data_IF_150017997624
#
_entry.id   IF_150017997624
#
_cell.length_a   1.000
_cell.length_b   1.000
_cell.length_c   1.000
_cell.angle_alpha   90.00
_cell.angle_beta   90.00
_cell.angle_gamma   90.00
#
_symmetry.space_group_name_H-M   'P 1'
#
loop_
_entity.id
_entity.type
_entity.pdbx_description
1 polymer ?
#
# COMPACT_ATOMS: atom_id res chain seq x y z
N UNK A 1 -78.94 21.84 5.46
CA UNK A 1 -77.37 22.02 6.32
C UNK A 1 -76.55 22.71 5.87
N UNK A 2 -76.48 24.35 6.28
CA UNK A 2 -76.06 25.04 5.73
C UNK A 2 -74.95 25.13 6.89
N UNK A 3 -73.51 25.22 5.86
CA UNK A 3 -72.08 25.15 6.49
C UNK A 3 -72.10 26.70 7.29
N UNK A 4 -71.89 26.82 8.34
CA UNK A 4 -71.67 27.76 9.08
C UNK A 4 -70.08 27.89 9.16
N UNK A 5 -69.66 28.20 8.38
CA UNK A 5 -67.96 27.92 8.64
C UNK A 5 -67.27 29.71 7.81
N UNK A 6 -66.82 30.58 8.93
CA UNK A 6 -66.74 31.94 9.23
C UNK A 6 -65.36 31.61 7.88
N UNK A 7 -65.61 32.28 6.69
CA UNK A 7 -64.64 32.59 5.74
C UNK A 7 -63.51 33.29 6.17
N UNK A 8 -62.88 33.98 6.97
CA UNK A 8 -62.35 34.49 7.91
C UNK A 8 -61.12 33.41 9.00
N UNK A 9 -61.96 32.76 9.42
CA UNK A 9 -61.69 32.00 10.47
C UNK A 9 -61.30 30.76 9.67
N UNK A 10 -61.70 30.42 8.83
CA UNK A 10 -60.88 29.09 7.60
C UNK A 10 -59.85 30.07 6.95
N UNK A 11 -59.49 30.76 6.71
CA UNK A 11 -58.21 31.63 6.50
C UNK A 11 -57.45 31.58 7.26
N UNK A 12 -57.62 31.53 8.59
CA UNK A 12 -56.82 31.56 9.49
C UNK A 12 -56.06 30.68 9.87
N UNK A 13 -57.13 29.60 9.89
CA UNK A 13 -56.65 28.61 10.36
C UNK A 13 -55.79 27.93 8.99
N UNK A 14 -56.05 28.44 8.17
CA UNK A 14 -55.22 28.00 7.02
C UNK A 14 -54.01 28.30 6.85
N UNK A 15 -53.98 29.29 7.45
CA UNK A 15 -52.28 30.19 7.61
C UNK A 15 -51.68 30.14 9.27
N UNK A 16 -52.25 29.48 9.68
CA UNK A 16 -51.56 28.79 10.94
C UNK A 16 -50.93 27.16 10.69
N UNK A 17 -51.94 26.57 9.58
CA UNK A 17 -51.69 24.83 9.34
C UNK A 17 -50.19 25.29 8.11
N UNK A 18 -50.23 26.25 7.08
CA UNK A 18 -48.93 26.67 6.16
C UNK A 18 -48.03 26.88 7.19
N UNK A 19 -47.85 27.88 8.27
CA UNK A 19 -46.72 28.00 8.86
C UNK A 19 -46.42 26.78 10.04
N UNK A 20 -47.30 26.15 10.04
CA UNK A 20 -47.09 24.95 11.48
C UNK A 20 -45.94 23.72 9.96
N UNK A 21 -46.65 23.56 8.98
CA UNK A 21 -46.35 23.14 8.26
C UNK A 21 -44.64 23.10 7.28
N UNK A 22 -45.10 24.30 7.94
CA UNK A 22 -43.57 25.02 7.11
C UNK A 22 -42.13 24.91 7.99
N UNK A 23 -42.88 24.93 9.12
CA UNK A 23 -41.60 24.72 10.61
C UNK A 23 -41.38 23.26 10.44
N UNK A 24 -42.41 22.41 10.40
CA UNK A 24 -42.16 21.00 10.91
C UNK A 24 -41.20 20.08 9.41
N UNK A 25 -41.25 21.42 8.30
CA UNK A 25 -40.60 20.61 7.27
C UNK A 25 -39.06 21.28 7.02
N UNK A 26 -39.03 22.33 7.70
CA UNK A 26 -37.77 22.78 8.31
C UNK A 26 -36.67 21.78 9.10
N UNK A 27 -37.79 21.68 10.24
CA UNK A 27 -37.07 20.83 11.48
C UNK A 27 -36.77 19.45 10.84
N UNK A 28 -37.59 18.84 9.43
CA UNK A 28 -37.47 17.46 9.33
C UNK A 28 -36.01 17.25 7.98
N UNK A 29 -35.93 18.40 7.84
CA UNK A 29 -34.43 18.69 6.66
C UNK A 29 -33.67 19.19 7.40
N UNK A 30 -33.49 20.01 8.10
CA UNK A 30 -32.42 19.75 9.33
C UNK A 30 -32.09 18.74 10.35
N UNK A 31 -33.17 17.92 10.34
CA UNK A 31 -32.58 16.59 11.59
C UNK A 31 -31.93 15.65 10.19
N UNK A 32 -32.71 15.58 9.25
CA UNK A 32 -31.83 14.66 8.22
C UNK A 32 -30.83 14.73 7.68
N UNK A 33 -30.38 16.35 7.43
CA UNK A 33 -29.41 16.57 6.82
C UNK A 33 -27.50 16.29 7.90
N UNK A 34 -28.49 16.63 8.85
CA UNK A 34 -26.98 16.46 10.39
C UNK A 34 -27.18 14.76 10.68
N UNK A 35 -28.23 14.09 10.00
CA UNK A 35 -28.04 12.76 10.45
C UNK A 35 -27.14 12.24 9.16
N UNK A 36 -27.41 12.75 7.76
CA UNK A 36 -26.61 12.60 6.65
C UNK A 36 -25.04 12.61 7.49
N UNK A 37 -24.49 13.77 7.68
CA UNK A 37 -23.11 14.42 8.38
C UNK A 37 -22.75 13.37 9.04
N UNK A 38 -23.73 12.90 10.55
CA UNK A 38 -23.15 12.31 11.03
C UNK A 38 -22.43 10.46 11.09
N UNK A 39 -23.65 10.17 9.91
CA UNK A 39 -23.39 9.21 9.21
C UNK A 39 -22.21 9.00 8.50
N UNK A 40 -21.72 10.21 7.58
CA UNK A 40 -20.58 10.48 6.64
C UNK A 40 -19.80 10.37 7.33
N UNK A 41 -19.21 11.02 8.47
CA UNK A 41 -18.04 11.39 9.51
C UNK A 41 -17.98 9.49 9.97
N UNK A 42 -18.87 8.86 10.00
CA UNK A 42 -18.67 7.59 10.99
C UNK A 42 -18.58 6.59 9.66
N UNK A 43 -18.75 6.68 8.50
CA UNK A 43 -18.40 6.00 7.41
C UNK A 43 -16.73 6.43 6.81
N UNK A 44 -16.40 7.68 6.94
CA UNK A 44 -15.15 8.06 7.09
C UNK A 44 -14.10 7.37 8.36
N UNK A 45 -14.76 7.52 9.13
CA UNK A 45 -13.86 6.66 10.42
C UNK A 45 -13.63 5.28 10.38
N UNK A 46 -14.71 4.36 9.71
CA UNK A 46 -14.92 3.34 9.28
C UNK A 46 -13.94 2.69 8.58
N UNK A 47 -14.26 3.49 7.15
CA UNK A 47 -12.94 3.37 5.86
C UNK A 47 -11.48 3.50 6.51
N UNK A 48 -10.89 4.24 7.42
CA UNK A 48 -9.89 4.73 7.90
C UNK A 48 -9.28 3.48 8.89
N UNK A 49 -10.32 2.73 9.59
CA UNK A 49 -10.02 2.18 10.70
C UNK A 49 -9.87 0.70 10.44
N UNK A 50 -11.05 0.31 8.74
CA UNK A 50 -10.60 -0.87 8.00
C UNK A 50 -9.30 -1.08 7.31
N UNK A 51 -8.67 0.18 6.70
CA UNK A 51 -7.71 0.39 6.04
C UNK A 51 -6.46 -0.13 6.96
N UNK A 52 -6.82 0.58 8.18
CA UNK A 52 -5.09 0.46 8.90
C UNK A 52 -5.45 -0.85 9.53
N UNK A 53 -6.22 -1.47 9.61
CA UNK A 53 -6.56 -2.94 9.99
C UNK A 53 -5.93 -4.10 8.85
N UNK A 54 -6.54 -3.79 7.63
CA UNK A 54 -5.62 -4.52 6.58
C UNK A 54 -4.39 -4.52 6.27
N UNK A 55 -3.66 -3.25 6.18
CA UNK A 55 -2.46 -2.59 6.72
C UNK A 55 -2.01 -3.36 7.62
N UNK A 56 -2.05 -3.31 8.72
CA UNK A 56 -1.74 -4.60 10.26
C UNK A 56 -1.69 -5.31 9.92
N UNK A 57 -2.51 -6.28 9.46
CA UNK A 57 -2.37 -7.41 9.15
C UNK A 57 -1.46 -8.12 7.82
N UNK A 58 -1.18 -7.43 6.26
CA UNK A 58 -0.58 -7.28 5.88
C UNK A 58 1.09 -7.66 6.99
N UNK A 59 1.31 -6.67 7.40
CA UNK A 59 2.94 -6.19 7.80
C UNK A 59 3.04 -7.50 8.66
N UNK A 60 1.83 -7.63 9.92
CA UNK A 60 2.01 -8.51 10.98
C UNK A 60 2.64 -10.16 9.97
N UNK A 61 1.65 -10.38 8.68
CA UNK A 61 2.10 -11.51 8.08
C UNK A 61 3.80 -11.54 7.84
N UNK A 62 4.28 -10.40 7.10
CA UNK A 62 5.72 -10.10 7.03
C UNK A 62 6.72 -9.94 8.37
N UNK A 63 6.10 -9.67 9.02
CA UNK A 63 6.72 -9.63 10.56
C UNK A 63 6.70 -11.38 10.87
N UNK A 64 5.91 -12.18 10.74
CA UNK A 64 5.79 -13.11 11.49
C UNK A 64 7.20 -14.23 10.55
N UNK A 65 7.62 -13.89 9.41
CA UNK A 65 8.51 -14.64 8.64
C UNK A 65 10.18 -14.00 9.22
N UNK A 66 10.03 -13.43 10.14
CA UNK A 66 11.61 -12.52 10.84
C UNK A 66 11.59 -13.42 12.01
N UNK A 67 13.49 -13.68 12.05
CA UNK A 67 13.67 -14.43 13.19
C UNK A 67 14.03 -12.63 13.92
N UNK A 68 14.01 -12.16 15.42
CA UNK A 68 14.31 -11.33 16.01
C UNK A 68 15.71 -11.54 16.82
N UNK A 69 16.79 -10.59 17.73
CA UNK A 69 17.53 -10.92 17.79
C UNK A 69 17.23 -11.03 19.02
N UNK A 70 17.27 -12.73 19.75
CA UNK A 70 17.44 -13.59 21.10
C UNK A 70 18.05 -12.21 22.61
N UNK A 71 19.33 -11.67 22.03
CA UNK A 71 20.58 -10.85 22.74
C UNK A 71 19.49 -9.21 22.97
N UNK A 72 18.61 -8.79 22.63
CA UNK A 72 17.67 -7.77 22.64
C UNK A 72 16.61 -7.76 23.45
N UNK A 73 16.22 -6.78 24.42
CA UNK A 73 14.67 -7.17 25.22
C UNK A 73 13.57 -6.77 24.73
N UNK A 74 12.80 -7.64 24.96
CA UNK A 74 11.47 -8.50 23.83
C UNK A 74 10.55 -6.80 24.20
N UNK A 75 10.45 -5.80 25.33
CA UNK A 75 9.85 -4.99 25.04
C UNK A 75 10.24 -3.59 24.06
N UNK A 76 11.83 -3.80 23.86
CA UNK A 76 12.70 -2.87 23.48
C UNK A 76 12.27 -3.57 21.52
N UNK A 77 12.22 -4.80 21.30
CA UNK A 77 11.85 -5.45 20.18
C UNK A 77 10.43 -4.84 19.41
N UNK A 78 9.38 -5.26 20.68
CA UNK A 78 7.64 -4.79 20.57
C UNK A 78 7.86 -3.21 20.26
N UNK A 79 8.60 -2.34 20.71
CA UNK A 79 7.81 -1.30 20.48
C UNK A 79 8.86 -0.32 19.36
N UNK A 80 9.89 -0.99 18.96
CA UNK A 80 10.95 -0.93 17.57
C UNK A 80 9.46 -1.29 16.21
N UNK A 81 8.83 -2.94 17.11
CA UNK A 81 7.99 -3.10 15.69
C UNK A 81 6.49 -1.80 15.73
N UNK A 82 6.16 -2.08 17.15
CA UNK A 82 5.47 -0.84 17.05
C UNK A 82 5.61 0.45 16.08
N UNK A 83 6.60 1.21 16.23
CA UNK A 83 6.63 2.19 15.74
C UNK A 83 6.92 2.24 14.32
N UNK A 84 7.53 1.55 13.77
CA UNK A 84 7.58 1.08 12.32
C UNK A 84 6.11 0.74 11.72
N UNK A 85 6.09 -0.44 12.09
CA UNK A 85 4.04 -0.65 11.74
C UNK A 85 3.56 0.65 11.54
N UNK A 86 3.61 1.68 12.56
CA UNK A 86 2.68 2.87 12.76
C UNK A 86 3.33 3.86 11.73
N UNK A 87 4.20 4.02 11.00
CA UNK A 87 5.01 4.76 10.61
C UNK A 87 5.08 4.15 9.25
N UNK A 88 4.86 3.13 8.60
CA UNK A 88 4.54 2.27 7.33
C UNK A 88 3.19 2.51 6.93
N UNK A 89 2.03 2.28 7.87
CA UNK A 89 0.68 2.55 7.99
C UNK A 89 0.26 4.29 7.61
N UNK A 90 0.99 4.94 8.56
CA UNK A 90 0.75 6.23 8.25
C UNK A 90 1.13 7.40 6.65
N UNK A 91 2.39 6.58 6.52
CA UNK A 91 2.63 7.02 4.99
C UNK A 91 2.01 6.64 3.58
N UNK A 92 1.53 5.30 4.16
CA UNK A 92 1.08 4.48 2.67
C UNK A 92 0.23 4.69 2.72
N UNK A 93 0.00 4.64 0.79
CA UNK A 93 -1.11 5.17 0.15
C UNK A 93 -1.57 4.02 -0.68
N UNK A 94 -2.68 4.00 -0.81
CA UNK A 94 -3.96 3.13 -2.24
C UNK A 94 -3.71 3.63 -3.79
N UNK A 95 -3.10 3.35 -4.25
CA UNK A 95 -3.09 3.56 -5.70
C UNK A 95 -3.93 2.34 -6.28
N UNK A 96 -4.41 2.33 -7.79
CA UNK A 96 -5.48 1.38 -8.07
C UNK A 96 -5.84 0.12 -7.41
N UNK A 97 -6.39 0.21 -6.08
CA UNK A 97 -6.60 -0.63 -5.24
C UNK A 97 -5.66 -1.53 -4.10
N UNK A 98 -3.93 -0.93 -4.62
CA UNK A 98 -3.11 -1.59 -4.18
C UNK A 98 -2.82 -0.47 -2.97
N UNK A 99 -1.88 -1.42 -1.86
CA UNK A 99 -1.12 -0.46 -1.18
C UNK A 99 0.28 -0.04 -2.05
N UNK A 100 0.74 0.92 -1.80
CA UNK A 100 1.98 1.70 -2.06
C UNK A 100 2.58 1.36 -0.77
N UNK A 101 3.86 1.51 -0.05
CA UNK A 101 4.27 1.77 1.01
C UNK A 101 5.17 2.58 0.51
N UNK A 102 5.20 4.18 1.31
CA UNK A 102 6.10 5.27 1.46
C UNK A 102 7.14 5.17 2.67
N UNK A 103 8.34 5.94 2.63
CA UNK A 103 8.84 6.61 3.26
C UNK A 103 8.25 7.87 3.94
N UNK A 104 8.41 8.75 4.77
CA UNK A 104 8.24 9.84 5.15
C UNK A 104 8.72 11.07 4.64
N UNK A 105 9.37 11.01 3.56
CA UNK A 105 9.16 11.76 3.17
C UNK A 105 8.42 11.63 1.36
N UNK A 106 7.34 11.29 1.83
CA UNK A 106 6.50 10.44 0.96
C UNK A 106 7.11 9.55 -0.67
N UNK A 107 7.74 9.00 -0.61
CA UNK A 107 8.27 8.44 -1.97
C UNK A 107 8.06 6.86 -1.32
N UNK A 108 7.91 5.98 -2.72
CA UNK A 108 7.67 4.82 -2.35
C UNK A 108 8.91 4.35 -2.26
N UNK A 109 8.96 3.17 -1.07
CA UNK A 109 10.20 2.24 -1.15
C UNK A 109 10.26 1.42 -2.41
N UNK A 110 11.31 1.37 -2.85
CA UNK A 110 11.78 1.25 -4.18
C UNK A 110 12.54 -0.65 -4.07
N UNK A 111 12.49 -1.12 -5.07
CA UNK A 111 14.04 -2.04 -5.62
C UNK A 111 14.05 -2.08 -6.79
N UNK A 112 15.07 -0.96 -7.15
CA UNK A 112 15.59 -0.66 -8.28
C UNK A 112 14.18 0.13 -8.53
N UNK A 113 13.72 0.23 -9.88
CA UNK A 113 12.66 0.88 -10.30
C UNK A 113 11.43 0.41 -9.79
N UNK A 114 11.35 -1.18 -9.35
CA UNK A 114 10.19 -1.64 -9.47
C UNK A 114 9.59 -0.91 -7.53
N UNK A 115 8.65 -0.87 -6.97
CA UNK A 115 8.44 -0.55 -5.60
C UNK A 115 9.01 -2.33 -4.99
N UNK A 116 8.76 -1.72 -3.80
CA UNK A 116 9.80 -2.71 -3.46
C UNK A 116 8.87 -3.59 -2.59
N UNK A 117 8.70 -5.16 -2.40
CA UNK A 117 7.84 -5.97 -1.15
C UNK A 117 7.80 -5.64 -0.09
N UNK A 118 6.59 -5.70 0.64
CA UNK A 118 6.03 -5.60 2.41
C UNK A 118 7.41 -6.50 2.60
N UNK A 119 7.56 -7.60 2.49
CA UNK A 119 8.32 -7.94 3.48
C UNK A 119 10.41 -7.82 3.13
N UNK A 120 10.27 -7.15 1.86
CA UNK A 120 11.77 -6.53 2.26
C UNK A 120 11.86 -5.31 2.97
N UNK A 121 10.90 -4.80 2.76
CA UNK A 121 10.11 -3.21 3.30
C UNK A 121 10.71 -3.51 5.19
N UNK A 122 9.65 -4.27 5.49
CA UNK A 122 9.64 -4.60 6.98
C UNK A 122 11.35 -5.04 7.59
N UNK A 123 11.87 -6.12 6.46
CA UNK A 123 13.56 -6.76 6.88
C UNK A 123 14.26 -5.58 7.08
N UNK A 124 14.26 -4.61 6.04
CA UNK A 124 15.02 -3.43 6.18
C UNK A 124 14.77 -2.32 7.49
N UNK A 125 13.51 -2.26 7.37
CA UNK A 125 13.05 -1.24 8.89
C UNK A 125 13.44 -1.60 10.06
N UNK A 126 13.70 -3.01 10.02
CA UNK A 126 13.76 -3.80 11.29
C UNK A 126 14.99 -4.33 11.38
N UNK A 127 16.22 -4.18 10.30
CA UNK A 127 17.72 -4.96 10.62
C UNK A 127 18.52 -4.73 11.67
N UNK A 128 18.24 -3.26 12.76
CA UNK A 128 18.26 -3.19 13.75
C UNK A 128 18.44 -3.92 14.50
N UNK A 129 17.05 -4.80 14.83
CA UNK A 129 16.59 -6.02 15.66
C UNK A 129 16.64 -7.26 15.33
N UNK A 130 16.36 -7.45 13.90
CA UNK A 130 16.64 -8.88 13.63
C UNK A 130 18.00 -9.44 14.58
N UNK A 131 17.84 -11.11 14.26
CA UNK A 131 19.13 -11.50 14.24
C UNK A 131 20.03 -11.78 13.16
N UNK A 132 21.15 -11.29 13.25
CA UNK A 132 22.21 -11.11 12.65
C UNK A 132 23.22 -12.38 12.82
N UNK A 133 22.15 -13.59 11.42
CA UNK A 133 23.51 -14.95 11.38
C UNK A 133 24.79 -14.56 11.33
N UNK A 134 25.18 -14.00 12.09
CA UNK A 134 27.03 -14.25 12.38
C UNK A 134 27.87 -15.34 11.96
N UNK A 135 27.33 -15.94 10.67
CA UNK A 135 27.99 -16.61 10.09
C UNK A 135 29.37 -16.72 9.91
N UNK A 136 30.39 -17.27 10.72
CA UNK A 136 31.51 -17.24 10.70
C UNK A 136 32.32 -17.20 9.19
N UNK A 137 32.91 -15.98 9.56
CA UNK A 137 33.88 -15.68 8.72
C UNK A 137 33.55 -16.02 7.23
N UNK A 138 32.87 -15.01 6.54
CA UNK A 138 32.59 -14.88 5.16
C UNK A 138 33.36 -14.58 4.32
N UNK A 139 34.26 -14.54 3.94
CA UNK A 139 34.92 -14.04 2.87
C UNK A 139 34.14 -13.75 1.74
N UNK A 140 33.47 -12.59 0.92
CA UNK A 140 33.02 -12.48 -0.13
C UNK A 140 31.27 -13.61 0.01
N UNK A 141 30.64 -13.21 0.08
CA UNK A 141 29.00 -13.06 -0.85
C UNK A 141 29.62 -12.77 -2.12
N UNK A 142 30.30 -13.17 -3.51
CA UNK A 142 30.50 -13.71 -4.73
C UNK A 142 29.61 -14.61 -4.93
N UNK A 143 28.18 -14.85 -5.79
CA UNK A 143 27.93 -15.84 -5.90
C UNK A 143 28.61 -16.78 -6.76
N UNK A 144 28.61 -17.68 -5.86
CA UNK A 144 29.29 -18.86 -6.62
C UNK A 144 28.66 -19.45 -7.89
N UNK A 145 29.73 -18.72 -8.53
CA UNK A 145 29.01 -19.42 -10.59
C UNK A 145 29.25 -20.96 -10.19
N UNK A 146 28.48 -21.86 -10.16
CA UNK A 146 28.26 -23.01 -10.22
C UNK A 146 27.33 -23.99 -10.13
N UNK A 147 25.84 -23.98 -10.51
CA UNK A 147 25.13 -25.74 -10.07
C UNK A 147 23.71 -25.01 -11.00
N UNK A 148 23.47 -25.57 -11.72
CA UNK A 148 22.16 -25.88 -12.84
C UNK A 148 21.69 -25.38 -13.35
N UNK A 149 22.36 -25.32 -14.52
CA UNK A 149 21.73 -24.26 -16.09
C UNK A 149 20.36 -25.67 -16.39
N UNK A 150 19.49 -24.76 -15.93
CA UNK A 150 17.88 -24.97 -16.63
C UNK A 150 16.97 -24.36 -17.69
N UNK A 151 17.48 -23.92 -18.50
CA UNK A 151 16.98 -23.86 -19.95
C UNK A 151 16.13 -22.13 -20.33
N UNK A 152 15.82 -21.92 -19.05
CA UNK A 152 14.88 -20.33 -19.00
C UNK A 152 15.82 -19.13 -19.00
N UNK A 153 16.36 -19.60 -19.41
CA UNK A 153 17.59 -17.77 -19.36
C UNK A 153 16.26 -16.56 -20.41
N UNK A 154 16.78 -15.46 -20.54
CA UNK A 154 16.26 -14.56 -21.15
C UNK A 154 17.54 -13.26 -21.50
N UNK A 155 18.02 -13.38 -22.67
CA UNK A 155 19.26 -12.79 -23.73
C UNK A 155 18.64 -12.00 -24.13
N UNK A 156 19.69 -10.84 -23.82
CA UNK A 156 18.92 -9.33 -23.92
C UNK A 156 20.51 -8.91 -24.78
N UNK A 157 20.02 -8.25 -25.96
CA UNK A 157 20.77 -7.81 -26.93
C UNK A 157 21.55 -6.29 -26.39
N UNK A 158 23.10 -6.38 -26.08
CA UNK A 158 23.72 -5.28 -25.51
C UNK A 158 23.67 -4.54 -26.11
N UNK A 159 23.73 -4.03 -27.76
CA UNK A 159 23.68 -3.27 -28.41
C UNK A 159 21.83 -1.94 -28.43
N UNK A 160 21.25 -2.94 -27.94
CA UNK A 160 19.77 -2.77 -27.62
C UNK A 160 19.32 -1.35 -26.24
N UNK A 161 20.61 -2.10 -25.30
CA UNK A 161 19.91 -0.61 -23.84
C UNK A 161 21.55 0.15 -23.63
N UNK A 162 21.42 1.40 -23.26
CA UNK A 162 22.50 1.68 -22.60
C UNK A 162 22.24 2.49 -21.36
N UNK A 163 21.03 2.31 -20.74
CA UNK A 163 20.58 2.67 -19.39
C UNK A 163 19.94 1.75 -18.78
N UNK A 164 19.97 1.57 -17.63
CA UNK A 164 18.76 0.66 -16.59
C UNK A 164 17.28 0.52 -17.56
N UNK A 165 16.61 1.76 -17.54
CA UNK A 165 15.23 1.89 -18.03
C UNK A 165 15.04 0.79 -19.68
N UNK A 166 16.20 1.19 -20.23
CA UNK A 166 16.23 0.80 -21.75
C UNK A 166 16.45 -1.15 -21.48
N UNK A 167 17.36 -1.55 -20.45
CA UNK A 167 17.46 -2.96 -20.90
C UNK A 167 16.01 -3.52 -19.85
N UNK A 168 15.27 -2.52 -18.69
CA UNK A 168 14.35 -3.13 -18.19
C UNK A 168 13.10 -3.43 -19.10
N UNK A 169 12.87 -2.36 -20.27
CA UNK A 169 12.11 -2.27 -21.66
C UNK A 169 12.26 -3.90 -21.98
N UNK A 170 13.58 -3.56 -22.64
CA UNK A 170 13.68 -5.38 -23.73
C UNK A 170 13.78 -6.08 -22.76
N UNK A 171 13.97 -6.56 -21.65
CA UNK A 171 14.30 -7.78 -20.66
C UNK A 171 12.51 -7.93 -20.68
N UNK A 172 11.66 -6.67 -20.71
CA UNK A 172 9.77 -7.03 -20.25
C UNK A 172 9.57 -7.12 -21.57
N UNK A 173 10.11 -6.97 -22.63
CA UNK A 173 9.79 -7.30 -24.08
C UNK A 173 9.75 -9.15 -24.34
N UNK A 174 11.00 -9.49 -23.86
CA UNK A 174 11.43 -10.55 -24.03
C UNK A 174 10.76 -11.72 -22.97
N UNK A 175 10.57 -11.17 -21.92
CA UNK A 175 10.20 -11.99 -21.07
C UNK A 175 8.30 -12.36 -21.34
N UNK A 176 7.60 -11.26 -22.11
CA UNK A 176 6.29 -11.33 -22.45
C UNK A 176 6.42 -12.31 -23.47
N UNK A 177 7.30 -12.28 -24.39
CA UNK A 177 7.18 -13.19 -25.90
C UNK A 177 7.71 -14.51 -25.14
N UNK A 178 8.51 -14.96 -24.24
CA UNK A 178 8.61 -16.13 -23.86
C UNK A 178 6.85 -16.30 -22.83
N UNK A 179 6.22 -15.50 -22.58
CA UNK A 179 5.27 -15.94 -21.73
C UNK A 179 5.51 -16.34 -20.07
N UNK A 180 6.20 -15.46 -19.90
CA UNK A 180 6.81 -15.55 -18.28
C UNK A 180 6.59 -14.17 -17.68
N UNK A 181 4.72 -15.04 -17.03
CA UNK A 181 4.64 -13.74 -16.17
C UNK A 181 4.98 -13.16 -14.67
N UNK A 182 4.76 -11.85 -14.78
CA UNK A 182 5.87 -11.15 -13.27
C UNK A 182 5.16 -12.12 -12.26
N UNK A 183 6.80 -11.95 -11.68
CA UNK A 183 6.02 -12.65 -10.80
C UNK A 183 7.80 -13.26 -9.79
N UNK A 184 7.82 -14.33 -8.84
CA UNK A 184 9.21 -14.28 -7.98
C UNK A 184 10.03 -15.59 -9.79
N UNK A 185 9.36 -16.20 -10.67
CA UNK A 185 10.55 -16.38 -11.63
C UNK A 185 11.23 -15.50 -12.74
N UNK A 186 9.93 -14.53 -13.58
CA UNK A 186 10.03 -13.17 -13.64
C UNK A 186 11.66 -12.37 -12.63
N UNK A 187 11.85 -12.13 -11.66
CA UNK A 187 12.58 -11.52 -10.95
C UNK A 187 13.81 -12.04 -10.91
N UNK A 188 13.87 -13.62 -10.71
CA UNK A 188 14.72 -14.09 -10.51
C UNK A 188 15.53 -14.05 -12.14
N UNK A 189 14.59 -14.71 -13.18
CA UNK A 189 15.49 -13.92 -14.34
C UNK A 189 16.00 -12.70 -14.44
N UNK A 190 15.00 -11.60 -14.54
CA UNK A 190 15.74 -10.03 -14.40
C UNK A 190 16.91 -10.04 -13.86
N UNK A 191 16.88 -10.39 -12.30
CA UNK A 191 18.43 -10.34 -11.47
C UNK A 191 19.07 -11.04 -12.41
N UNK A 192 19.34 -12.09 -13.11
CA UNK A 192 20.75 -13.18 -13.31
C UNK A 192 20.95 -12.18 -14.77
N UNK A 193 19.98 -11.57 -15.36
CA UNK A 193 20.15 -10.64 -16.45
C UNK A 193 20.69 -9.58 -16.04
N UNK A 194 20.37 -8.53 -15.09
CA UNK A 194 20.72 -7.80 -14.60
C UNK A 194 22.58 -7.92 -14.36
N UNK A 195 22.66 -8.50 -13.58
CA UNK A 195 24.27 -8.99 -12.94
C UNK A 195 24.75 -9.36 -14.23
N UNK A 196 24.85 -10.27 -15.65
CA UNK A 196 25.01 -10.76 -16.42
C UNK A 196 25.78 -9.24 -17.19
N UNK A 197 24.65 -7.82 -17.52
CA UNK A 197 24.89 -7.42 -18.39
C UNK A 197 25.78 -6.21 -17.42
N UNK A 198 26.01 -6.71 -16.60
CA UNK A 198 26.45 -5.11 -15.03
C UNK A 198 25.96 -3.68 -15.35
N UNK A 199 24.77 -4.16 -15.49
CA UNK A 199 23.41 -2.75 -15.69
C UNK A 199 23.69 -1.87 -14.50
N UNK A 200 23.64 -2.11 -13.50
CA UNK A 200 24.22 -1.56 -12.21
C UNK A 200 24.80 -0.28 -12.50
N UNK A 201 25.90 -0.71 -13.52
CA UNK A 201 27.05 0.21 -13.75
C UNK A 201 26.88 1.50 -14.88
N UNK A 202 25.47 1.03 -15.46
CA UNK A 202 24.45 2.03 -16.63
C UNK A 202 24.10 3.21 -15.81
N UNK A 203 23.68 4.12 -16.79
CA UNK A 203 23.13 5.03 -16.12
C UNK A 203 21.80 4.90 -16.05
N UNK A 204 20.69 5.29 -14.66
CA UNK A 204 19.24 4.95 -14.92
C UNK A 204 18.68 5.53 -15.80
N UNK A 205 18.57 6.84 -16.48
CA UNK A 205 17.97 7.47 -17.31
C UNK A 205 18.73 7.22 -18.59
#
# INVERSE_FOLDING_TARGET
>A
LKSNTNPDETLKKLEELKAKHKKEKAELTTTAQQQIQEREQLIQSLKTKERNLTMSTEINGSLSKLEFNKGLDQALINDIIKLKTQTLIANAVEEDGKTIWCKPDGTAYKDGILNASLDTIVQNELQSVLHKNTQGGGAGNTPTSSGNFNGSQVIVQEATFKTQEQFLTEFDKIAQRKGIPKGDEYNKLYWEAFERYNVSTLREY
#
